data_IF_616330310893
#
_entry.id   IF_616330310893
#
_cell.length_a   1.000
_cell.length_b   1.000
_cell.length_c   1.000
_cell.angle_alpha   90.00
_cell.angle_beta   90.00
_cell.angle_gamma   90.00
#
_symmetry.space_group_name_H-M   'P 1'
#
loop_
_entity.id
_entity.type
_entity.pdbx_description
1 polymer ?
#
# COMPACT_ATOMS: atom_id res chain seq x y z
N UNK A 1 7.89 27.06 -6.06
CA UNK A 1 8.15 26.48 -5.50
C UNK A 1 8.91 25.21 -5.54
N UNK A 2 10.35 25.18 -5.23
CA UNK A 2 11.09 23.95 -5.32
C UNK A 2 10.82 23.06 -4.21
N UNK A 3 10.03 21.74 -4.94
CA UNK A 3 9.85 20.77 -4.23
C UNK A 3 11.31 20.02 -3.74
N UNK A 4 10.94 20.04 -2.62
CA UNK A 4 12.16 18.99 -1.36
C UNK A 4 12.52 17.90 -2.28
N UNK A 5 13.12 17.05 -2.57
CA UNK A 5 12.95 15.82 -3.10
C UNK A 5 12.42 15.05 -1.59
N UNK A 6 11.35 14.06 -2.44
CA UNK A 6 10.68 13.51 -1.35
C UNK A 6 11.52 12.16 -1.14
N UNK A 7 11.88 11.85 -0.03
CA UNK A 7 12.73 11.49 1.01
C UNK A 7 11.47 9.91 1.33
N UNK A 8 12.35 8.80 0.95
CA UNK A 8 11.61 7.58 2.02
C UNK A 8 11.49 7.62 3.04
N UNK A 9 10.48 6.78 3.08
CA UNK A 9 10.37 6.90 5.03
C UNK A 9 11.52 6.14 5.85
N UNK A 10 12.19 6.41 6.39
CA UNK A 10 13.43 5.90 7.39
C UNK A 10 13.38 5.01 8.81
N UNK A 11 12.24 5.75 9.78
CA UNK A 11 11.37 4.95 10.65
C UNK A 11 10.45 5.02 10.70
N UNK A 12 10.22 3.34 11.53
CA UNK A 12 8.74 3.21 11.65
C UNK A 12 7.94 3.25 13.08
N UNK A 13 6.97 3.83 13.32
CA UNK A 13 6.46 4.21 14.72
C UNK A 13 5.54 3.21 15.20
N UNK A 14 6.22 2.60 16.37
CA UNK A 14 6.23 1.19 17.02
C UNK A 14 4.11 2.08 17.74
N UNK A 15 3.15 1.01 17.55
CA UNK A 15 2.38 0.91 18.02
C UNK A 15 2.10 1.11 19.27
N UNK A 16 1.35 2.11 20.21
CA UNK A 16 1.19 2.12 21.56
C UNK A 16 2.06 2.25 22.66
N UNK A 17 2.94 3.04 22.34
CA UNK A 17 4.38 3.78 22.95
C UNK A 17 4.18 5.00 23.23
N UNK A 18 4.64 5.43 24.21
CA UNK A 18 5.16 6.83 24.75
C UNK A 18 6.64 6.94 25.50
N UNK A 19 6.95 8.10 25.24
CA UNK A 19 7.10 8.68 23.71
C UNK A 19 7.26 7.86 22.52
N UNK A 20 6.89 8.54 21.33
CA UNK A 20 6.71 7.61 20.12
C UNK A 20 8.00 6.87 20.00
N UNK A 21 8.61 5.74 20.03
CA UNK A 21 9.51 5.13 19.97
C UNK A 21 8.53 4.49 18.38
N UNK A 22 10.31 5.06 17.84
CA UNK A 22 10.59 4.40 16.25
C UNK A 22 11.46 3.03 15.60
N UNK A 23 11.58 2.47 15.18
CA UNK A 23 12.65 1.73 14.85
C UNK A 23 13.33 2.41 13.15
N UNK A 24 14.22 2.30 13.17
CA UNK A 24 14.81 2.07 11.39
C UNK A 24 14.07 1.15 10.50
N UNK A 25 13.27 1.37 9.66
CA UNK A 25 13.30 0.76 8.29
C UNK A 25 13.84 1.36 6.72
N UNK A 26 13.98 0.36 6.32
CA UNK A 26 13.94 0.67 4.84
C UNK A 26 12.94 0.01 3.93
N UNK A 27 12.76 1.23 3.36
CA UNK A 27 11.51 1.20 1.78
C UNK A 27 12.61 0.54 1.07
N UNK A 28 11.98 -1.03 0.51
CA UNK A 28 12.43 -1.61 -0.77
C UNK A 28 12.14 -1.87 -2.20
N UNK A 29 12.00 -1.82 -2.80
CA UNK A 29 11.72 -2.53 -4.16
C UNK A 29 11.46 -3.91 -3.84
N UNK A 30 10.44 -4.61 -4.24
CA UNK A 30 10.30 -6.21 -3.98
C UNK A 30 9.99 -7.13 -5.46
N UNK A 31 11.07 -7.22 -5.66
CA UNK A 31 11.37 -8.58 -6.96
C UNK A 31 10.15 -9.78 -6.90
N UNK A 32 10.46 -10.46 -7.73
CA UNK A 32 10.12 -11.95 -7.43
C UNK A 32 10.43 -12.73 -6.51
N UNK A 33 12.06 -12.25 -6.35
CA UNK A 33 12.46 -12.88 -4.97
C UNK A 33 11.69 -13.08 -3.52
N UNK A 34 11.97 -11.93 -2.95
CA UNK A 34 10.65 -11.02 -2.26
C UNK A 34 9.61 -11.24 -2.02
N UNK A 35 9.05 -11.36 -3.31
CA UNK A 35 7.59 -11.76 -3.18
C UNK A 35 7.72 -13.21 -2.82
N UNK A 36 8.16 -14.25 -3.23
CA UNK A 36 8.38 -15.24 -2.88
C UNK A 36 8.87 -15.79 -1.30
N UNK A 37 9.67 -15.12 -0.99
CA UNK A 37 9.72 -15.25 0.59
C UNK A 37 8.48 -14.61 1.37
N UNK A 38 8.31 -13.26 1.19
CA UNK A 38 7.11 -12.89 1.45
C UNK A 38 5.81 -14.28 1.71
N UNK A 39 5.56 -14.97 0.29
CA UNK A 39 4.55 -15.98 0.57
C UNK A 39 5.08 -17.36 0.93
N UNK A 40 6.37 -18.20 1.48
CA UNK A 40 6.62 -19.06 2.13
C UNK A 40 6.65 -18.53 3.45
N UNK A 41 7.09 -17.46 4.21
CA UNK A 41 7.79 -17.41 5.64
C UNK A 41 6.57 -16.68 6.16
N UNK A 42 5.56 -15.77 5.25
CA UNK A 42 4.30 -14.87 5.80
C UNK A 42 2.95 -15.12 5.87
N UNK A 43 2.79 -15.30 4.18
CA UNK A 43 1.40 -15.14 3.31
C UNK A 43 1.13 -17.02 4.05
N UNK A 44 1.75 -18.08 3.44
CA UNK A 44 0.94 -19.26 4.08
C UNK A 44 1.10 -19.90 5.40
N UNK A 45 2.04 -19.43 6.35
CA UNK A 45 1.57 -20.03 7.58
C UNK A 45 0.97 -18.75 8.47
N UNK A 46 0.93 -17.92 8.06
CA UNK A 46 -0.26 -16.66 8.99
C UNK A 46 -0.74 -15.98 8.16
N UNK A 47 -1.13 -15.69 7.18
CA UNK A 47 -2.02 -15.22 6.40
C UNK A 47 -3.22 -15.94 5.68
N UNK A 48 -2.53 -16.74 5.09
CA UNK A 48 -3.79 -17.94 4.35
C UNK A 48 -4.66 -18.64 5.57
N UNK A 49 -4.23 -18.97 6.28
CA UNK A 49 -4.77 -19.79 7.33
C UNK A 49 -6.42 -18.85 7.97
N UNK A 50 -5.65 -17.29 7.91
CA UNK A 50 -6.71 -16.83 9.07
C UNK A 50 -7.63 -16.03 8.26
N UNK A 51 -8.97 -16.65 8.70
CA UNK A 51 -10.38 -16.37 8.01
C UNK A 51 -10.55 -14.62 7.88
N UNK A 52 -10.37 -14.10 8.94
CA UNK A 52 -10.68 -12.36 9.28
C UNK A 52 -9.70 -11.70 7.85
N UNK A 53 -8.96 -12.31 6.98
CA UNK A 53 -7.68 -11.53 6.13
C UNK A 53 -8.28 -11.47 4.78
N UNK A 54 -8.68 -10.48 4.55
CA UNK A 54 -8.96 -10.30 2.96
C UNK A 54 -8.04 -10.99 1.78
N UNK A 55 -7.22 -10.70 2.16
CA UNK A 55 -5.66 -10.97 1.56
C UNK A 55 -5.49 -12.25 1.40
N UNK A 56 -5.91 -13.39 2.18
CA UNK A 56 -5.46 -14.56 2.18
C UNK A 56 -5.72 -15.52 1.57
N UNK A 57 -6.27 -15.44 -0.26
CA UNK A 57 -6.04 -15.90 -1.27
C UNK A 57 -5.01 -15.10 -2.24
N UNK A 58 -4.54 -13.89 -2.13
CA UNK A 58 -3.46 -13.03 -2.97
C UNK A 58 -2.26 -14.07 -2.77
N UNK A 59 -2.35 -13.77 -4.61
CA UNK A 59 -0.67 -14.67 -5.32
C UNK A 59 -0.35 -13.89 -5.08
N UNK A 60 0.51 -13.37 -5.49
CA UNK A 60 2.10 -11.85 -4.92
C UNK A 60 2.19 -12.51 -6.70
N UNK A 61 3.33 -13.29 -6.26
CA UNK A 61 4.27 -13.38 -7.89
C UNK A 61 3.55 -13.32 -9.02
N UNK A 62 1.71 -14.47 -8.97
CA UNK A 62 1.04 -13.95 -10.30
C UNK A 62 0.61 -12.96 -10.33
N UNK A 63 0.80 -11.76 -9.64
CA UNK A 63 -0.32 -10.95 -9.33
C UNK A 63 0.47 -9.65 -10.43
N UNK A 64 1.95 -10.08 -9.84
CA UNK A 64 2.93 -8.86 -10.52
C UNK A 64 3.28 -9.25 -11.91
N UNK A 65 3.76 -10.87 -12.33
CA UNK A 65 3.86 -10.91 -13.42
C UNK A 65 2.43 -10.81 -14.83
N UNK A 66 1.35 -10.77 -13.75
CA UNK A 66 -0.08 -10.56 -14.95
C UNK A 66 -0.42 -8.98 -15.02
N UNK A 67 0.27 -8.33 -13.95
CA UNK A 67 0.35 -7.25 -14.14
C UNK A 67 1.16 -6.19 -15.28
N UNK A 68 2.40 -6.76 -15.41
CA UNK A 68 3.45 -6.46 -16.19
C UNK A 68 2.49 -6.36 -17.55
N UNK A 69 2.11 -8.00 -18.02
CA UNK A 69 1.58 -8.31 -19.34
C UNK A 69 0.32 -7.07 -19.87
N UNK A 70 -0.60 -6.49 -18.37
CA UNK A 70 -2.06 -6.16 -18.34
C UNK A 70 -1.33 -4.71 -18.86
N UNK A 71 -0.22 -3.94 -17.97
CA UNK A 71 -0.19 -2.59 -17.68
C UNK A 71 0.93 -1.78 -18.76
N UNK A 72 1.63 -3.49 -19.44
CA UNK A 72 2.56 -2.73 -20.80
C UNK A 72 2.05 -2.32 -21.92
N UNK A 73 0.38 -3.13 -22.44
CA UNK A 73 -0.09 -2.57 -23.05
C UNK A 73 -0.75 -1.08 -23.45
N UNK A 74 -1.09 -0.42 -22.01
CA UNK A 74 -1.03 1.24 -21.90
C UNK A 74 0.07 1.75 -21.07
N UNK A 75 1.37 1.53 -21.59
CA UNK A 75 2.16 2.33 -21.21
C UNK A 75 2.46 2.22 -19.78
N UNK A 76 1.50 1.82 -18.89
CA UNK A 76 2.13 1.69 -17.32
C UNK A 76 2.64 0.86 -16.47
N UNK A 77 3.77 1.94 -15.29
CA UNK A 77 4.40 1.33 -14.71
C UNK A 77 3.76 0.51 -13.47
N UNK A 78 4.74 -0.72 -13.64
CA UNK A 78 4.04 -1.39 -12.20
C UNK A 78 5.23 -1.91 -11.32
N UNK A 79 5.06 -1.43 -10.25
CA UNK A 79 6.05 -1.39 -9.12
C UNK A 79 5.32 -2.61 -7.65
N UNK A 80 6.59 -3.13 -7.24
CA UNK A 80 6.07 -3.83 -5.72
C UNK A 80 7.34 -3.32 -4.98
N UNK A 81 6.51 -3.19 -3.66
CA UNK A 81 7.79 -2.47 -2.64
C UNK A 81 7.30 -3.48 -1.21
N UNK A 82 8.50 -3.29 -0.30
CA UNK A 82 8.49 -3.86 1.28
C UNK A 82 8.91 -2.37 1.65
N UNK A 83 8.25 -2.80 3.14
CA UNK A 83 9.11 -2.06 4.19
C UNK A 83 9.67 -2.97 5.03
N UNK A 84 10.70 -2.77 5.32
CA UNK A 84 11.38 -4.15 6.06
C UNK A 84 12.35 -3.32 7.24
N UNK A 85 12.32 -4.46 8.22
CA UNK A 85 13.13 -3.94 9.75
C UNK A 85 14.07 -4.82 9.70
N UNK A 86 15.11 -4.37 10.85
CA UNK A 86 16.14 -5.47 11.34
C UNK A 86 15.11 -5.90 12.40
N UNK A 87 15.35 -7.54 12.38
CA UNK A 87 14.99 -8.91 13.74
C UNK A 87 16.13 -8.46 15.06
N UNK A 88 15.75 -9.07 15.88
CA UNK A 88 17.13 -8.70 16.76
C UNK A 88 18.01 -9.55 16.21
N UNK A 89 18.04 -10.29 15.13
CA UNK A 89 19.36 -11.13 14.70
C UNK A 89 20.22 -10.21 13.57
N UNK A 90 19.55 -9.21 13.20
CA UNK A 90 20.19 -8.21 11.85
C UNK A 90 19.32 -8.83 10.73
N UNK A 91 18.26 -9.79 11.07
CA UNK A 91 17.65 -10.09 9.57
C UNK A 91 16.73 -9.24 8.69
N UNK A 92 16.63 -8.89 7.80
CA UNK A 92 15.54 -8.24 7.05
C UNK A 92 14.46 -8.77 7.10
N UNK A 93 13.05 -7.79 7.95
CA UNK A 93 11.85 -8.81 8.13
C UNK A 93 10.98 -7.60 7.68
N UNK A 94 10.21 -8.33 6.55
CA UNK A 94 9.13 -6.89 5.83
C UNK A 94 8.11 -7.04 7.10
N UNK A 95 7.60 -5.42 7.46
CA UNK A 95 6.63 -5.46 7.72
C UNK A 95 5.18 -5.02 7.51
N UNK A 96 5.36 -4.81 5.44
CA UNK A 96 4.12 -4.58 5.16
C UNK A 96 4.48 -4.52 3.41
N UNK A 97 3.69 -5.00 2.64
CA UNK A 97 3.99 -5.11 1.21
C UNK A 97 2.95 -3.81 0.56
N UNK A 98 3.49 -3.75 -0.79
CA UNK A 98 2.38 -3.02 -1.56
C UNK A 98 2.51 -3.59 -3.05
N UNK A 99 1.85 -3.42 -4.04
CA UNK A 99 1.95 -2.81 -5.42
C UNK A 99 1.34 -2.06 -6.38
N UNK A 100 1.87 -1.16 -6.88
CA UNK A 100 1.61 0.08 -7.43
C UNK A 100 1.74 -0.28 -9.10
N UNK A 101 0.68 0.60 -9.45
CA UNK A 101 0.72 1.02 -10.90
C UNK A 101 0.26 2.06 -11.43
N UNK A 102 1.22 2.97 -12.40
CA UNK A 102 1.42 4.54 -12.08
C UNK A 102 0.68 4.22 -13.79
N UNK A 103 0.22 5.21 -13.76
CA UNK A 103 -0.76 6.21 -14.87
C UNK A 103 -1.82 5.83 -15.07
N UNK A 104 -2.82 5.33 -13.76
CA UNK A 104 -4.13 5.10 -14.32
C UNK A 104 -5.26 6.74 -13.90
N UNK A 105 -6.38 6.41 -14.74
CA UNK A 105 -7.02 7.52 -14.80
C UNK A 105 -7.75 8.06 -13.12
N UNK A 106 -7.48 9.21 -12.65
CA UNK A 106 -7.79 9.46 -11.41
C UNK A 106 -9.42 9.56 -10.92
N UNK A 107 -10.17 8.86 -10.45
CA UNK A 107 -11.10 8.35 -9.92
C UNK A 107 -12.31 9.40 -9.80
N UNK A 108 -12.94 9.79 -10.79
CA UNK A 108 -14.15 10.89 -11.05
C UNK A 108 -12.99 12.26 -11.63
N UNK A 109 -11.98 12.26 -12.15
CA UNK A 109 -11.36 13.15 -12.71
C UNK A 109 -10.40 11.94 -14.24
N UNK A 110 -11.15 12.65 -15.13
CA UNK A 110 -10.56 11.98 -16.43
C UNK A 110 -9.25 12.52 -17.16
N UNK A 111 -9.23 13.92 -16.89
CA UNK A 111 -8.08 14.35 -17.66
C UNK A 111 -6.56 14.23 -16.58
N UNK A 112 -7.11 13.44 -15.25
CA UNK A 112 -5.88 13.20 -14.26
C UNK A 112 -5.31 12.04 -14.28
N UNK A 113 -3.86 11.58 -13.61
CA UNK A 113 -3.49 10.27 -13.51
C UNK A 113 -3.05 10.02 -12.27
N UNK A 114 -3.05 8.65 -12.13
CA UNK A 114 -2.92 8.72 -10.28
C UNK A 114 -2.14 7.33 -10.58
N UNK A 115 -1.36 7.00 -9.19
CA UNK A 115 -0.64 5.86 -8.75
C UNK A 115 -1.47 4.97 -8.24
N UNK A 116 -1.98 3.73 -8.82
CA UNK A 116 -3.21 2.85 -8.46
C UNK A 116 -2.46 1.99 -7.20
N UNK A 117 -2.78 1.90 -6.13
CA UNK A 117 -2.25 1.09 -4.97
C UNK A 117 -3.74 -0.67 -5.56
N UNK A 118 -2.82 -1.46 -6.00
CA UNK A 118 -3.93 -2.31 -6.02
C UNK A 118 -3.76 -3.47 -5.12
N UNK A 119 -2.67 -3.98 -4.47
CA UNK A 119 -2.54 -4.65 -3.06
C UNK A 119 -1.71 -4.22 -1.95
N UNK A 120 -2.22 -3.96 -1.14
CA UNK A 120 -1.42 -3.72 0.05
C UNK A 120 -1.76 -4.31 0.89
N UNK A 121 -0.73 -4.31 1.98
CA UNK A 121 -0.86 -5.33 3.04
C UNK A 121 0.08 -5.32 4.13
N UNK A 122 -0.29 -5.71 5.88
CA UNK A 122 0.57 -5.29 6.66
C UNK A 122 0.86 -7.60 7.13
N UNK A 123 2.22 -7.62 7.52
CA UNK A 123 2.83 -8.14 8.24
C UNK A 123 2.02 -8.51 9.58
N UNK A 124 1.07 -9.94 9.35
CA UNK A 124 0.68 -10.21 10.72
C UNK A 124 1.52 -10.23 12.39
N UNK A 125 1.01 -9.67 13.52
CA UNK A 125 1.88 -9.77 14.60
C UNK A 125 2.63 -10.91 15.26
N UNK A 126 1.82 -12.23 14.94
CA UNK A 126 2.40 -13.81 15.25
C UNK A 126 3.48 -14.01 13.75
N UNK A 127 3.45 -13.63 12.84
CA UNK A 127 4.41 -13.94 12.16
C UNK A 127 5.51 -12.95 11.96
N UNK A 128 5.58 -11.25 12.60
CA UNK A 128 6.65 -10.66 13.04
C UNK A 128 7.37 -11.10 14.37
N UNK A 129 6.79 -11.86 15.47
CA UNK A 129 7.25 -12.51 16.47
C UNK A 129 7.56 -13.66 16.08
N UNK A 130 7.08 -14.42 15.25
CA UNK A 130 8.34 -15.34 14.83
C UNK A 130 9.41 -15.38 13.63
N UNK A 131 9.65 -14.38 13.19
CA UNK A 131 10.94 -13.80 12.34
C UNK A 131 11.56 -13.02 13.72
N UNK A 132 11.61 -13.12 15.09
CA UNK A 132 12.14 -12.11 15.48
C UNK A 132 12.00 -10.52 15.97
N UNK A 133 10.67 -10.20 15.58
CA UNK A 133 10.55 -9.06 15.90
C UNK A 133 9.32 -8.61 16.32
N UNK A 134 9.73 -8.34 18.09
CA UNK A 134 8.11 -8.14 18.78
C UNK A 134 7.97 -6.78 18.77
N UNK A 135 7.95 -5.91 17.93
CA UNK A 135 6.99 -4.89 17.64
C UNK A 135 5.96 -4.26 17.03
N UNK A 136 4.80 -3.91 17.82
CA UNK A 136 3.96 -3.72 16.41
C UNK A 136 4.33 -2.41 15.79
N UNK A 137 3.86 -2.46 14.55
CA UNK A 137 3.86 -1.32 13.96
C UNK A 137 2.44 -0.32 13.22
N UNK A 138 2.56 1.08 12.45
CA UNK A 138 1.35 1.47 12.03
C UNK A 138 1.88 0.84 10.61
N UNK A 139 1.29 0.25 10.11
CA UNK A 139 2.26 -0.07 8.32
C UNK A 139 1.32 0.50 7.14
N UNK A 140 -0.13 0.65 7.29
CA UNK A 140 -0.50 0.86 6.28
C UNK A 140 -0.70 2.64 6.28
N UNK A 141 -0.29 3.38 6.43
CA UNK A 141 -0.57 5.00 6.29
C UNK A 141 0.98 5.07 5.75
N UNK A 142 2.15 4.02 5.85
CA UNK A 142 3.25 4.17 5.72
C UNK A 142 3.65 3.85 4.08
N UNK A 143 2.99 2.64 3.71
CA UNK A 143 2.56 2.37 2.66
C UNK A 143 2.31 2.99 1.63
N UNK A 144 1.33 3.32 1.92
CA UNK A 144 -0.13 4.79 1.25
C UNK A 144 0.88 6.28 1.05
N UNK A 145 2.02 6.43 2.20
CA UNK A 145 2.80 7.92 1.86
C UNK A 145 3.84 7.36 0.82
N UNK A 146 4.37 6.29 1.10
CA UNK A 146 5.33 5.53 -0.47
C UNK A 146 4.55 5.67 -1.40
N UNK A 147 2.94 5.09 -1.87
CA UNK A 147 2.33 5.60 -2.92
C UNK A 147 2.53 7.11 -3.46
N UNK A 148 2.54 7.80 -2.32
CA UNK A 148 2.52 9.25 -2.52
C UNK A 148 3.76 9.92 -3.08
N UNK A 149 4.89 9.29 -2.52
CA UNK A 149 6.52 9.88 -3.03
C UNK A 149 6.09 9.37 -4.23
N UNK A 150 6.37 7.72 -4.80
CA UNK A 150 5.94 6.94 -6.20
C UNK A 150 5.47 8.21 -7.31
N UNK A 151 3.87 8.57 -6.44
CA UNK A 151 3.06 9.28 -7.59
C UNK A 151 3.84 10.67 -7.67
N UNK A 152 4.66 11.24 -6.82
CA UNK A 152 5.22 12.56 -7.50
C UNK A 152 6.33 12.13 -7.77
N UNK A 153 7.52 11.17 -7.74
CA UNK A 153 8.56 11.22 -8.57
C UNK A 153 7.88 10.83 -10.25
N UNK A 154 6.99 9.89 -10.49
CA UNK A 154 6.15 9.76 -11.77
C UNK A 154 5.78 11.39 -12.50
N UNK A 155 5.61 12.59 -11.59
CA UNK A 155 5.06 13.40 -12.18
C UNK A 155 3.40 13.56 -11.50
N UNK A 156 2.73 12.84 -10.83
CA UNK A 156 1.20 12.64 -10.70
C UNK A 156 0.96 13.63 -9.78
N UNK A 157 1.81 14.37 -9.14
CA UNK A 157 1.69 15.23 -8.03
C UNK A 157 1.27 14.95 -6.44
N UNK A 158 1.35 13.59 -6.45
CA UNK A 158 1.35 12.65 -5.44
C UNK A 158 0.05 12.00 -5.39
N UNK A 159 -0.89 11.90 -6.81
CA UNK A 159 -2.63 11.17 -6.72
C UNK A 159 -2.03 10.10 -6.60
N UNK A 160 -3.24 9.16 -5.14
CA UNK A 160 -3.00 8.54 -5.27
C UNK A 160 -4.91 7.01 -5.34
N UNK A 161 -4.67 6.37 -5.67
CA UNK A 161 -6.06 5.68 -5.70
C UNK A 161 -5.62 4.77 -5.50
N UNK A 162 -6.84 3.94 -4.73
CA UNK A 162 -7.57 2.07 -4.03
C UNK A 162 -9.03 1.91 -4.39
N UNK A 163 -8.60 0.95 -4.13
CA UNK A 163 -10.48 -0.06 -4.69
C UNK A 163 -10.29 -0.77 -3.19
N UNK A 164 -11.55 -0.58 -2.57
CA UNK A 164 -11.75 -1.62 -1.46
C UNK A 164 -12.34 -3.50 -1.60
N UNK A 165 -11.69 -4.42 -1.82
CA UNK A 165 -12.46 -5.12 -1.84
C UNK A 165 -14.09 -5.49 -1.11
N UNK A 166 -14.70 -6.04 -2.19
CA UNK A 166 -16.12 -7.10 -1.67
C UNK A 166 -16.00 -7.90 -1.11
N UNK A 167 -14.81 -8.91 -1.04
CA UNK A 167 -14.98 -10.17 -0.60
C UNK A 167 -14.97 -10.34 0.69
N UNK A 168 -15.00 -10.87 1.45
CA UNK A 168 -15.46 -11.12 2.72
C UNK A 168 -16.85 -10.92 3.46
N UNK A 169 -17.10 -11.13 4.56
CA UNK A 169 -18.42 -10.46 5.38
C UNK A 169 -18.72 -9.34 5.66
N UNK A 170 -19.18 -8.74 5.95
CA UNK A 170 -19.81 -7.15 5.74
C UNK A 170 -18.91 -6.61 6.57
N UNK A 171 -18.99 -6.81 8.14
CA UNK A 171 -18.40 -6.49 9.35
C UNK A 171 -16.43 -6.08 7.96
N UNK A 172 -15.66 -7.60 7.55
CA UNK A 172 -14.50 -7.48 7.12
C UNK A 172 -14.18 -6.23 6.33
N UNK A 173 -15.39 -5.78 5.08
CA UNK A 173 -15.71 -4.80 4.22
C UNK A 173 -15.67 -3.05 4.90
N UNK A 174 -16.91 -3.19 6.06
CA UNK A 174 -17.36 -2.35 7.12
C UNK A 174 -15.50 -1.75 7.89
N UNK A 175 -14.94 -2.30 7.98
CA UNK A 175 -13.33 -2.54 8.67
C UNK A 175 -12.36 -1.97 7.81
N UNK A 176 -12.26 -2.42 6.55
CA UNK A 176 -11.43 -1.85 5.55
C UNK A 176 -11.56 -0.08 5.02
N UNK A 177 -12.87 -0.11 4.91
CA UNK A 177 -13.74 1.20 4.68
C UNK A 177 -12.71 2.43 5.74
N UNK A 178 -13.43 2.14 7.13
CA UNK A 178 -13.33 2.27 8.43
C UNK A 178 -11.24 2.63 8.25
N UNK A 179 -10.78 1.94 7.72
CA UNK A 179 -9.45 2.14 7.64
C UNK A 179 -8.87 3.17 6.56
N UNK A 180 -8.77 2.75 5.35
CA UNK A 180 -8.53 3.61 4.77
C UNK A 180 -9.32 5.14 5.02
N UNK A 181 -10.50 5.37 5.15
CA UNK A 181 -10.69 6.96 5.74
C UNK A 181 -10.14 7.06 7.19
N UNK A 182 -9.89 6.57 7.96
CA UNK A 182 -8.23 6.88 9.10
C UNK A 182 -7.17 7.43 8.43
N UNK A 183 -7.10 6.97 7.39
CA UNK A 183 -5.84 6.92 6.63
C UNK A 183 -5.91 8.38 5.93
N UNK A 184 -6.58 8.90 6.07
CA UNK A 184 -7.05 10.37 5.37
C UNK A 184 -7.39 10.25 3.90
N UNK A 185 -7.56 8.74 3.09
CA UNK A 185 -8.22 9.21 2.12
C UNK A 185 -9.77 9.33 1.85
N UNK A 186 -10.00 10.05 0.72
CA UNK A 186 -11.73 10.37 0.68
C UNK A 186 -12.04 9.10 -0.31
N UNK A 187 -13.49 9.07 0.03
CA UNK A 187 -14.00 8.05 -0.26
C UNK A 187 -14.54 8.62 -1.36
N UNK A 188 -14.57 8.48 -2.93
CA UNK A 188 -15.16 8.84 -4.16
C UNK A 188 -16.73 7.99 -4.34
N UNK A 189 -17.87 8.75 -4.51
CA UNK A 189 -19.05 8.46 -4.42
C UNK A 189 -19.49 8.76 -5.90
N UNK A 190 -20.31 8.06 -6.65
CA UNK A 190 -20.99 8.70 -7.91
C UNK A 190 -19.79 8.41 -9.35
N UNK A 191 -19.23 7.06 -8.34
CA UNK A 191 -18.50 6.88 -10.15
C UNK A 191 -19.17 6.35 -10.96
N UNK A 192 -20.44 5.95 -10.67
CA UNK A 192 -21.12 5.50 -12.03
C UNK A 192 -21.10 5.77 -13.63
N UNK A 193 -20.27 5.05 -14.08
CA UNK A 193 -20.48 5.15 -15.37
C UNK A 193 -19.04 5.59 -16.10
N UNK A 194 -17.97 5.71 -14.81
CA UNK A 194 -17.29 6.17 -15.46
C UNK A 194 -16.04 5.17 -15.45
N UNK A 195 -15.21 5.05 -16.88
CA UNK A 195 -14.74 3.32 -17.45
C UNK A 195 -13.39 3.93 -16.74
N UNK A 196 -12.77 2.81 -16.02
CA UNK A 196 -11.63 2.90 -15.74
C UNK A 196 -10.30 2.18 -16.95
N UNK A 197 -11.15 1.15 -16.91
CA UNK A 197 -10.31 0.38 -18.78
C UNK A 197 -11.39 0.05 -19.03
N UNK A 198 -11.06 -0.78 -20.59
CA UNK A 198 -11.87 -1.15 -21.43
C UNK A 198 -13.13 -1.85 -20.79
N UNK A 199 -12.82 -2.99 -19.83
CA UNK A 199 -13.87 -4.20 -19.59
C UNK A 199 -14.49 -3.58 -17.90
N UNK A 200 -13.56 -2.74 -16.73
CA UNK A 200 -13.97 -1.98 -15.88
C UNK A 200 -14.79 -1.07 -15.58
N UNK A 201 -15.90 -0.95 -15.34
CA UNK A 201 -16.51 0.27 -14.64
C UNK A 201 -15.89 0.99 -13.37
N UNK A 202 -15.90 1.99 -12.92
CA UNK A 202 -15.32 2.90 -11.39
C UNK A 202 -17.34 2.24 -10.40
N UNK A 203 -16.56 2.07 -9.13
CA UNK A 203 -18.17 2.39 -8.49
C UNK A 203 -17.34 3.13 -7.05
N UNK A 204 -18.77 2.87 -6.21
CA UNK A 204 -18.34 3.40 -4.81
C UNK A 204 -17.45 3.02 -3.90
N UNK A 205 -16.74 1.93 -4.48
CA UNK A 205 -15.29 1.71 -3.37
C UNK A 205 -14.11 1.84 -3.47
N UNK A 206 -14.32 3.00 -4.88
CA UNK A 206 -12.93 3.44 -4.95
C UNK A 206 -12.44 4.94 -3.76
N UNK A 207 -11.10 4.84 -3.44
CA UNK A 207 -11.04 5.86 -2.12
C UNK A 207 -9.50 6.43 -3.06
N UNK A 208 -9.16 7.35 -2.67
CA UNK A 208 -8.43 8.31 -3.24
C UNK A 208 -7.15 9.43 -2.28
N UNK A 209 -6.25 10.06 -2.22
CA UNK A 209 -5.73 11.33 -2.16
C UNK A 209 -6.00 12.08 -3.25
N UNK A 210 -6.12 12.87 -3.54
CA UNK A 210 -5.85 14.16 -4.26
C UNK A 210 -4.32 14.88 -3.80
N UNK A 211 -4.25 16.05 -4.96
CA UNK A 211 -2.84 16.33 -3.95
C UNK A 211 -2.70 17.37 -2.84
N UNK A 212 -4.05 18.21 -2.02
CA UNK A 212 -3.46 18.34 -1.43
C UNK A 212 -3.65 17.26 0.09
N UNK A 213 -4.66 16.17 -0.15
CA UNK A 213 -4.90 15.05 1.10
C UNK A 213 -3.38 14.14 0.97
N UNK A 214 -2.56 14.15 -0.19
CA UNK A 214 -1.38 13.62 -0.16
C UNK A 214 -0.38 14.51 0.07
N UNK A 215 -0.46 15.51 0.09
CA UNK A 215 0.18 16.43 1.01
C UNK A 215 0.13 16.70 2.09
N UNK A 216 -1.16 16.46 2.79
CA UNK A 216 -1.55 16.54 4.32
C UNK A 216 -0.73 15.34 4.71
N UNK A 217 -0.97 13.81 3.97
CA UNK A 217 -0.84 12.34 4.36
C UNK A 217 0.87 12.59 4.77
N UNK A 218 1.66 13.22 3.42
CA UNK A 218 2.98 13.25 3.94
C UNK A 218 3.75 13.70 4.80
N UNK A 219 2.88 15.45 5.11
CA UNK A 219 3.82 15.90 6.47
C UNK A 219 3.58 15.40 7.76
N UNK A 220 2.01 14.49 8.11
CA UNK A 220 1.98 13.61 9.24
C UNK A 220 3.06 12.51 9.67
N UNK A 221 4.11 12.44 8.04
CA UNK A 221 5.10 11.95 8.87
C UNK A 221 6.95 12.04 8.63
N UNK A 222 6.90 13.59 8.49
CA UNK A 222 7.71 14.00 7.43
C UNK A 222 8.98 13.59 8.97
N UNK A 223 8.68 13.74 10.41
CA UNK A 223 9.50 13.25 11.33
C UNK A 223 10.51 12.13 11.72
N UNK A 224 9.28 11.21 10.50
CA UNK A 224 9.97 9.56 9.96
C UNK A 224 10.64 9.17 8.94
N UNK A 225 11.30 10.93 7.91
CA UNK A 225 12.29 10.78 6.67
C UNK A 225 13.56 10.89 7.37
#
# INVERSE_FOLDING_TARGET
MNATPATAIRRLPVAGGAPARSVECVVQEAGLRELRNWHRFIHDPFIAPDAARLDRTWQWTRYLMGSYVLNDAYGRLTEAFQIVVASRTGRSVPVGQAMLVTGYPHPGRANELSTFVWFLTSTPAAALKALGVDDRFVVMPLLLDTAVQASRWAGLHGRVALHADHRGSKQQQDDLVARYLRCGLTRRIELKNVVLSLFRRMDDRYFVYDEASAHACTLRWDLLR
#
